data_IF_841484717970
#
_entry.id   IF_841484717970
#
_cell.length_a   1.000
_cell.length_b   1.000
_cell.length_c   1.000
_cell.angle_alpha   90.00
_cell.angle_beta   90.00
_cell.angle_gamma   90.00
#
_symmetry.space_group_name_H-M   'P 1'
#
loop_
_entity.id
_entity.type
_entity.pdbx_description
1 polymer ?
#
# COMPACT_ATOMS: atom_id res chain seq x y z
N UNK A 1 2.60 -7.15 6.61
CA UNK A 1 3.31 -8.48 7.01
C UNK A 1 4.82 -7.93 6.99
N UNK A 2 5.26 -8.08 8.07
CA UNK A 2 6.85 -7.87 8.48
C UNK A 2 7.51 -7.59 7.30
N UNK A 3 7.41 -8.60 5.86
CA UNK A 3 8.20 -8.75 5.02
C UNK A 3 8.22 -7.50 4.08
N UNK A 4 6.64 -7.02 3.73
CA UNK A 4 6.77 -6.01 2.83
C UNK A 4 7.53 -4.74 3.23
N UNK A 5 7.77 -3.72 2.18
CA UNK A 5 9.14 -2.42 2.64
C UNK A 5 7.43 -1.55 2.45
N UNK A 6 7.60 -0.88 3.69
CA UNK A 6 6.84 0.58 3.61
C UNK A 6 7.99 1.74 3.81
N UNK A 7 7.14 2.69 2.42
CA UNK A 7 8.14 4.22 2.99
C UNK A 7 6.49 5.00 2.60
N UNK A 8 6.96 5.89 4.14
CA UNK A 8 5.69 7.07 3.45
C UNK A 8 6.64 8.05 3.18
N UNK A 9 5.68 8.87 2.38
CA UNK A 9 6.25 10.32 1.31
C UNK A 9 5.02 10.72 1.75
N UNK A 10 5.63 12.39 2.03
CA UNK A 10 4.46 13.64 2.69
C UNK A 10 4.81 14.71 1.91
N UNK A 11 4.20 15.32 1.32
CA UNK A 11 4.13 16.76 0.20
C UNK A 11 2.68 17.22 0.49
N UNK A 12 3.05 18.61 -0.60
CA UNK A 12 1.44 19.32 -0.11
C UNK A 12 0.40 19.20 -0.59
N UNK A 13 0.58 17.67 -1.71
CA UNK A 13 0.04 17.22 -2.40
C UNK A 13 -0.86 15.55 -1.27
N UNK A 14 -0.34 15.67 -0.36
CA UNK A 14 -1.01 14.75 0.60
C UNK A 14 0.08 13.62 1.19
N UNK A 15 -0.27 13.00 1.09
CA UNK A 15 0.22 11.57 1.82
C UNK A 15 0.50 10.13 0.78
N UNK A 16 1.96 9.75 0.76
CA UNK A 16 1.46 8.69 -0.10
C UNK A 16 2.48 7.38 0.73
N UNK A 17 1.70 6.29 0.48
CA UNK A 17 2.64 5.18 1.35
C UNK A 17 2.82 4.15 -0.31
N UNK A 18 4.23 3.84 -0.18
CA UNK A 18 5.10 3.07 -1.39
C UNK A 18 5.31 1.89 -0.74
N UNK A 19 4.21 0.58 -0.82
CA UNK A 19 4.62 -0.51 -0.53
C UNK A 19 5.22 -1.60 -1.69
N UNK A 20 6.11 -2.31 -1.37
CA UNK A 20 6.88 -3.15 -1.82
C UNK A 20 6.98 -4.61 -1.48
N UNK A 21 6.33 -5.35 -2.21
CA UNK A 21 6.46 -6.85 -1.61
C UNK A 21 8.04 -7.72 -2.43
N UNK A 22 8.96 -7.50 -1.68
CA UNK A 22 10.10 -8.50 -2.33
C UNK A 22 10.20 -9.59 -2.04
N UNK A 23 9.04 -10.15 -1.76
CA UNK A 23 8.90 -11.88 -1.31
C UNK A 23 8.60 -12.63 -2.90
N UNK A 24 8.75 -13.65 -3.11
CA UNK A 24 8.43 -14.58 -3.89
C UNK A 24 7.10 -15.37 -3.52
N UNK A 25 6.36 -15.03 -2.90
CA UNK A 25 4.61 -15.39 -1.81
C UNK A 25 3.75 -13.86 -1.35
N UNK A 26 2.64 -14.55 -2.12
CA UNK A 26 1.68 -13.21 -1.92
C UNK A 26 2.12 -12.30 -0.45
N UNK A 27 1.98 -11.32 -0.23
CA UNK A 27 1.81 -10.59 1.29
C UNK A 27 0.53 -9.91 1.35
N UNK A 28 -0.03 -9.85 2.92
CA UNK A 28 -1.40 -9.46 3.08
C UNK A 28 -0.49 -7.80 4.17
N UNK A 29 -1.21 -6.65 4.27
CA UNK A 29 -0.88 -5.38 4.58
C UNK A 29 -2.24 -4.74 5.04
N UNK A 30 -2.22 -4.54 6.42
CA UNK A 30 -3.92 -3.90 6.68
C UNK A 30 -3.05 -2.46 6.60
N UNK A 31 -4.01 -1.66 6.14
CA UNK A 31 -3.80 -0.47 5.96
C UNK A 31 -4.82 0.45 7.31
N UNK A 32 -4.30 1.53 7.81
CA UNK A 32 -4.67 2.08 8.83
C UNK A 32 -5.30 3.56 8.64
N UNK A 33 -5.15 3.83 7.30
CA UNK A 33 -6.10 4.78 6.85
C UNK A 33 -6.97 4.50 5.45
N UNK A 34 -8.04 5.09 5.24
CA UNK A 34 -8.71 4.54 3.94
C UNK A 34 -7.64 5.55 2.90
N UNK A 35 -7.37 5.03 1.75
CA UNK A 35 -6.72 5.90 0.72
C UNK A 35 -6.32 5.11 -0.55
N UNK A 36 -6.04 5.48 -1.83
CA UNK A 36 -6.81 4.68 -3.17
C UNK A 36 -5.42 4.22 -3.88
N UNK A 37 -5.21 2.85 -4.19
CA UNK A 37 -4.09 2.75 -5.13
C UNK A 37 -4.16 3.06 -6.11
N UNK A 38 -3.00 4.19 -6.77
CA UNK A 38 -2.53 4.33 -7.78
C UNK A 38 -2.42 3.82 -9.34
N UNK A 39 -2.01 2.62 -8.95
CA UNK A 39 -1.27 2.07 -9.56
C UNK A 39 -2.91 0.70 -9.98
N UNK A 40 -2.92 0.36 -9.09
CA UNK A 40 -4.60 -0.71 -9.16
C UNK A 40 -5.56 -0.28 -9.46
N UNK A 41 -5.82 1.62 -9.18
CA UNK A 41 -6.59 2.00 -9.21
C UNK A 41 -8.51 1.44 -7.87
N UNK A 42 -7.79 0.83 -7.49
CA UNK A 42 -8.87 0.53 -6.11
C UNK A 42 -8.59 1.96 -5.03
N UNK A 43 -9.73 1.87 -4.44
CA UNK A 43 -10.30 2.30 -3.32
C UNK A 43 -10.31 1.73 -1.81
N UNK A 44 -9.38 2.16 -1.00
CA UNK A 44 -9.89 0.99 0.51
C UNK A 44 -10.15 2.00 1.70
N UNK A 45 -10.73 0.98 2.48
CA UNK A 45 -11.30 1.65 3.64
C UNK A 45 -9.68 1.76 4.80
N UNK A 46 -10.07 2.05 5.53
CA UNK A 46 -9.24 1.94 7.38
C UNK A 46 -9.45 0.44 7.65
N UNK A 47 -8.49 0.03 8.22
CA UNK A 47 -8.58 -1.71 8.29
C UNK A 47 -8.79 -2.55 7.30
N UNK A 48 -8.98 -2.49 6.15
CA UNK A 48 -8.99 -3.12 5.18
C UNK A 48 -7.40 -4.25 5.02
N UNK A 49 -7.75 -5.06 4.24
CA UNK A 49 -6.29 -5.72 3.79
C UNK A 49 -5.88 -5.18 2.35
N UNK A 50 -4.90 -5.19 1.67
CA UNK A 50 -4.36 -4.96 1.02
C UNK A 50 -3.18 -6.09 0.01
N UNK A 51 -3.39 -6.89 -0.87
CA UNK A 51 -3.23 -8.33 -1.24
C UNK A 51 -1.82 -8.13 -2.00
N UNK A 52 -0.54 -7.84 -1.57
CA UNK A 52 0.64 -7.73 -2.77
C UNK A 52 1.31 -8.97 -3.31
N UNK A 53 0.90 -9.36 -4.28
CA UNK A 53 1.47 -10.71 -4.82
C UNK A 53 3.14 -10.51 -5.36
N UNK A 54 3.50 -11.80 -5.68
CA UNK A 54 5.20 -11.63 -5.26
C UNK A 54 5.61 -10.32 -6.28
N UNK A 55 6.80 -9.61 -5.48
CA UNK A 55 7.66 -8.46 -6.39
C UNK A 55 6.50 -7.30 -6.64
N UNK A 56 5.21 -7.34 -6.16
CA UNK A 56 4.09 -5.77 -6.87
C UNK A 56 4.40 -5.02 -5.51
N UNK A 57 4.38 -3.96 -6.15
CA UNK A 57 4.14 -2.50 -5.83
C UNK A 57 2.96 -1.83 -5.63
N UNK A 58 2.59 -0.76 -4.58
CA UNK A 58 1.38 -0.46 -4.61
C UNK A 58 1.66 1.05 -3.99
N UNK A 59 1.02 1.73 -4.40
CA UNK A 59 1.54 3.56 -4.02
C UNK A 59 -0.16 3.76 -3.51
N UNK A 60 -0.56 3.96 -2.24
CA UNK A 60 -1.74 4.59 -1.81
C UNK A 60 -1.77 5.70 -1.27
N UNK A 61 -2.66 6.52 -1.54
CA UNK A 61 -2.49 7.96 -1.60
C UNK A 61 -3.88 7.92 -0.46
N UNK A 62 -3.60 8.44 0.83
CA UNK A 62 -4.10 8.86 1.49
C UNK A 62 -5.25 9.73 1.64
N UNK A 63 -6.57 9.78 1.43
CA UNK A 63 -7.58 10.43 1.99
C UNK A 63 -7.99 11.60 2.22
#
# INVERSE_FOLDING_TARGET
SEKVEITLRENKNGSFLFLLNPTDEPQEVTLKKAGTDLLGKADYQAGENIVLEPKAVAIIQSK
#
